data_IF_923115106309
#
_entry.id   IF_923115106309
#
_cell.length_a   1.000
_cell.length_b   1.000
_cell.length_c   1.000
_cell.angle_alpha   90.00
_cell.angle_beta   90.00
_cell.angle_gamma   90.00
#
_symmetry.space_group_name_H-M   'P 1'
#
loop_
_entity.id
_entity.type
_entity.pdbx_description
1 polymer ?
#
# COMPACT_ATOMS: atom_id res chain seq x y z
N UNK A 1 -21.51 -21.91 -17.98
CA UNK A 1 -22.32 -20.69 -18.44
C UNK A 1 -22.05 -20.37 -16.48
N UNK A 2 -21.23 -19.36 -16.27
CA UNK A 2 -21.24 -18.80 -14.90
C UNK A 2 -22.12 -17.30 -15.11
N UNK A 3 -22.98 -17.64 -14.54
CA UNK A 3 -23.90 -16.10 -14.21
C UNK A 3 -22.99 -14.94 -13.45
N UNK A 4 -22.61 -14.11 -14.72
CA UNK A 4 -21.94 -12.73 -13.67
C UNK A 4 -22.97 -12.19 -12.76
N UNK A 5 -21.95 -11.99 -11.62
CA UNK A 5 -22.44 -11.80 -10.29
C UNK A 5 -23.50 -10.05 -10.82
N UNK A 6 -24.42 -9.75 -9.99
CA UNK A 6 -24.67 -7.78 -9.93
C UNK A 6 -23.83 -7.80 -9.21
N UNK A 7 -23.79 -6.20 -9.32
CA UNK A 7 -22.30 -5.42 -8.58
C UNK A 7 -22.93 -5.79 -7.42
N UNK A 8 -24.02 -5.63 -6.65
CA UNK A 8 -24.16 -6.31 -5.02
C UNK A 8 -24.13 -7.14 -4.84
N UNK A 9 -23.88 -8.32 -5.47
CA UNK A 9 -23.29 -9.72 -5.02
C UNK A 9 -22.10 -9.65 -4.98
N UNK A 10 -21.42 -9.24 -5.99
CA UNK A 10 -19.88 -8.92 -5.95
C UNK A 10 -19.10 -7.79 -4.66
N UNK A 11 -19.97 -6.68 -4.32
CA UNK A 11 -19.39 -6.14 -2.98
C UNK A 11 -20.03 -6.87 -1.99
N UNK A 12 -20.93 -7.88 -1.73
CA UNK A 12 -21.11 -8.88 -0.37
C UNK A 12 -20.36 -9.81 -0.99
N UNK A 13 -19.85 -10.25 -1.92
CA UNK A 13 -18.57 -11.07 -1.92
C UNK A 13 -17.49 -10.59 -1.39
N UNK A 14 -16.91 -9.42 -1.91
CA UNK A 14 -15.58 -8.71 -1.62
C UNK A 14 -15.74 -8.45 0.43
N UNK A 15 -16.72 -8.20 0.54
CA UNK A 15 -17.15 -8.14 1.92
C UNK A 15 -16.20 -9.48 2.65
N UNK A 16 -17.14 -10.66 2.24
CA UNK A 16 -17.37 -11.60 2.75
C UNK A 16 -15.19 -12.16 2.25
N UNK A 17 -14.75 -11.80 1.44
CA UNK A 17 -13.37 -11.94 1.29
C UNK A 17 -12.30 -11.21 2.32
N UNK A 18 -12.72 -10.13 2.62
CA UNK A 18 -12.36 -9.37 3.59
C UNK A 18 -11.98 -9.66 4.64
N UNK A 19 -13.66 -10.40 4.86
CA UNK A 19 -13.85 -10.91 6.75
C UNK A 19 -12.66 -12.00 6.64
N UNK A 20 -12.60 -12.72 5.61
CA UNK A 20 -11.75 -13.97 5.96
C UNK A 20 -10.33 -13.64 5.63
N UNK A 21 -10.00 -13.03 5.07
CA UNK A 21 -8.42 -12.66 4.46
C UNK A 21 -7.89 -11.97 6.07
N UNK A 22 -8.97 -11.30 6.61
CA UNK A 22 -8.43 -10.27 7.90
C UNK A 22 -8.29 -11.64 9.08
N UNK A 23 -8.96 -12.67 9.23
CA UNK A 23 -9.24 -13.23 10.05
C UNK A 23 -8.00 -14.20 9.98
N UNK A 24 -7.73 -14.64 8.91
CA UNK A 24 -6.57 -15.58 8.41
C UNK A 24 -5.16 -14.83 8.37
N UNK A 25 -5.21 -13.55 8.28
CA UNK A 25 -3.65 -12.42 8.73
C UNK A 25 -3.85 -12.85 10.19
N UNK A 26 -5.00 -12.34 10.96
CA UNK A 26 -4.49 -12.16 12.03
C UNK A 26 -4.05 -13.92 12.94
N UNK A 27 -4.84 -14.99 11.98
CA UNK A 27 -4.15 -16.35 12.92
C UNK A 27 -2.94 -16.24 12.42
N UNK A 28 -2.25 -15.48 11.35
CA UNK A 28 -0.57 -16.03 11.17
C UNK A 28 0.08 -15.98 12.36
N UNK A 29 1.14 -16.73 12.82
CA UNK A 29 1.96 -16.66 13.63
C UNK A 29 3.40 -17.19 13.56
N UNK A 30 4.28 -16.11 13.94
CA UNK A 30 5.18 -16.43 13.21
C UNK A 30 5.97 -17.46 14.16
N UNK A 31 6.78 -18.81 13.50
CA UNK A 31 7.31 -19.76 13.98
C UNK A 31 9.05 -19.43 14.49
N UNK A 32 9.09 -20.32 15.63
CA UNK A 32 10.77 -19.97 15.48
C UNK A 32 11.74 -20.51 14.90
N UNK A 33 12.48 -20.12 14.50
CA UNK A 33 13.60 -20.11 13.53
C UNK A 33 13.12 -20.70 11.82
N UNK A 34 11.68 -19.76 11.49
CA UNK A 34 11.22 -19.40 10.31
C UNK A 34 11.86 -18.64 9.67
N UNK A 35 11.96 -18.46 8.85
CA UNK A 35 12.67 -17.33 7.72
C UNK A 35 11.78 -15.77 8.42
N UNK A 36 10.76 -15.69 8.57
CA UNK A 36 10.31 -14.15 9.11
C UNK A 36 10.83 -13.75 10.65
N UNK A 37 11.35 -14.86 11.31
CA UNK A 37 11.77 -14.90 12.74
C UNK A 37 13.36 -14.20 12.45
N UNK A 38 14.00 -15.13 11.33
CA UNK A 38 15.37 -14.79 11.11
C UNK A 38 15.28 -13.35 10.99
N UNK A 39 14.09 -12.35 9.92
CA UNK A 39 14.18 -11.14 9.73
C UNK A 39 13.75 -10.41 10.78
N UNK A 40 12.59 -10.82 11.54
CA UNK A 40 12.28 -9.60 12.59
C UNK A 40 13.74 -9.61 13.95
N UNK A 41 14.73 -10.95 14.33
CA UNK A 41 16.08 -11.02 14.91
C UNK A 41 16.99 -9.99 14.64
N UNK A 42 17.13 -10.13 12.79
CA UNK A 42 17.95 -9.19 12.22
C UNK A 42 17.37 -7.51 11.99
N UNK A 43 16.46 -7.06 12.56
CA UNK A 43 16.15 -5.54 12.35
C UNK A 43 15.51 -5.24 13.53
N UNK A 44 15.68 -6.10 14.63
CA UNK A 44 15.68 -5.96 16.62
C UNK A 44 16.34 -4.54 16.61
N UNK A 45 17.56 -4.22 15.83
CA UNK A 45 18.19 -2.76 16.63
C UNK A 45 17.73 -1.65 16.01
N UNK A 46 17.13 -1.61 15.15
CA UNK A 46 15.65 -0.79 14.36
C UNK A 46 15.04 -1.05 15.01
N UNK A 47 14.23 -1.47 15.75
CA UNK A 47 12.60 -1.45 15.88
C UNK A 47 12.02 -1.53 15.21
N UNK A 48 11.84 -2.26 14.78
CA UNK A 48 11.09 -2.59 13.31
C UNK A 48 10.64 -4.12 12.41
N UNK A 49 10.61 -4.81 13.62
CA UNK A 49 10.37 -6.40 12.75
C UNK A 49 9.45 -6.40 11.29
N UNK A 50 10.23 -7.61 11.08
CA UNK A 50 9.89 -8.11 9.21
C UNK A 50 7.95 -7.71 9.67
N UNK A 51 7.84 -8.79 10.23
CA UNK A 51 6.10 -8.74 10.75
C UNK A 51 5.32 -7.93 10.96
N UNK A 52 5.90 -6.75 11.58
CA UNK A 52 5.35 -5.45 11.61
C UNK A 52 5.37 -4.98 10.08
N UNK A 53 6.44 -4.98 9.56
CA UNK A 53 6.63 -4.18 7.80
C UNK A 53 5.54 -4.69 7.12
N UNK A 54 5.35 -6.36 7.15
CA UNK A 54 4.64 -7.00 6.59
C UNK A 54 2.61 -7.05 6.77
N UNK A 55 2.73 -7.08 7.79
CA UNK A 55 1.12 -7.20 8.69
C UNK A 55 0.58 -5.91 8.39
N UNK A 56 1.50 -5.29 9.11
CA UNK A 56 0.60 -3.68 8.90
C UNK A 56 -0.03 -3.30 7.54
N UNK A 57 0.53 -2.94 6.24
CA UNK A 57 0.04 -2.70 4.78
C UNK A 57 -1.01 -3.51 4.77
N UNK A 58 -0.79 -5.05 4.68
CA UNK A 58 -2.21 -5.60 4.56
C UNK A 58 -3.21 -5.31 5.15
N UNK A 59 -2.70 -5.13 6.92
CA UNK A 59 -4.07 -4.71 7.82
C UNK A 59 -4.80 -3.12 7.12
N UNK A 60 -3.96 -2.61 6.93
CA UNK A 60 -4.24 -1.05 6.16
C UNK A 60 -4.69 -0.93 4.90
N UNK A 61 -4.35 -2.38 3.78
CA UNK A 61 -5.18 -2.27 2.83
C UNK A 61 -7.06 -3.09 3.24
N UNK A 62 -6.54 -4.31 3.78
CA UNK A 62 -8.16 -5.00 4.09
C UNK A 62 -9.02 -4.14 4.86
N UNK A 63 -8.53 -3.27 5.72
CA UNK A 63 -9.64 -1.65 6.20
C UNK A 63 -10.15 -1.01 5.01
N UNK A 64 -9.03 -0.56 4.29
CA UNK A 64 -9.70 0.96 3.38
C UNK A 64 -10.50 -0.65 2.43
N UNK A 65 -10.73 -1.46 1.94
CA UNK A 65 -11.90 -2.04 1.69
C UNK A 65 -12.57 -2.63 2.02
N UNK A 66 -13.02 -2.71 3.67
CA UNK A 66 -13.80 -2.84 4.46
C UNK A 66 -14.96 -1.63 4.76
N UNK A 67 -14.11 -0.50 4.19
CA UNK A 67 -15.04 0.87 4.25
C UNK A 67 -15.58 1.21 3.33
N UNK A 68 -14.80 0.78 2.33
CA UNK A 68 -15.17 0.87 0.81
C UNK A 68 -16.71 0.00 0.81
N UNK A 69 -16.67 -1.70 1.04
CA UNK A 69 -17.61 -2.11 1.22
C UNK A 69 -18.89 -1.62 2.23
N UNK A 70 -18.65 -1.55 2.98
CA UNK A 70 -19.68 -0.90 4.06
C UNK A 70 -20.01 0.51 3.66
N UNK A 71 -19.57 1.50 2.78
CA UNK A 71 -19.86 2.60 1.95
C UNK A 71 -20.96 2.61 0.95
N UNK A 72 -20.72 0.84 0.17
CA UNK A 72 -21.44 0.56 -1.23
C UNK A 72 -23.19 0.24 -0.31
N UNK A 73 -22.65 -0.88 0.96
CA UNK A 73 -23.72 -1.31 1.28
C UNK A 73 -24.80 -0.09 1.96
N UNK A 74 -24.20 0.90 2.25
CA UNK A 74 -25.18 2.22 3.13
C UNK A 74 -25.47 2.72 1.90
N UNK A 75 -25.06 3.28 1.31
CA UNK A 75 -25.32 4.51 -0.08
C UNK A 75 -26.01 3.41 -0.80
N UNK A 76 -25.96 2.49 -1.27
CA UNK A 76 -26.27 1.25 -2.83
C UNK A 76 -25.85 2.55 -4.03
N UNK A 77 -24.70 3.27 -3.63
CA UNK A 77 -23.90 3.53 -5.08
C UNK A 77 -22.58 4.33 -4.06
N UNK A 78 -21.65 4.40 -5.15
CA UNK A 78 -20.56 4.58 -4.77
C UNK A 78 -20.41 6.39 -4.73
N UNK A 79 -19.27 7.05 -3.99
CA UNK A 79 -18.86 8.23 -4.18
C UNK A 79 -18.42 8.43 -5.35
N UNK A 80 -18.46 9.81 -6.27
CA UNK A 80 -17.35 9.44 -7.50
C UNK A 80 -16.00 9.78 -6.94
N UNK A 81 -15.09 9.88 -5.70
CA UNK A 81 -13.91 10.20 -5.40
C UNK A 81 -13.08 9.02 -4.46
N UNK A 82 -14.04 9.02 -3.39
CA UNK A 82 -13.72 8.81 -2.01
C UNK A 82 -12.86 7.23 -1.72
N UNK A 83 -14.21 6.09 -2.39
CA UNK A 83 -13.70 4.80 -2.45
C UNK A 83 -12.53 4.65 -4.05
N UNK A 84 -11.92 5.78 -4.49
CA UNK A 84 -11.12 5.44 -5.81
C UNK A 84 -9.93 5.81 -4.75
N UNK A 85 -10.18 6.06 -3.79
CA UNK A 85 -9.31 6.63 -2.75
C UNK A 85 -8.38 5.50 -2.04
N UNK A 86 -9.49 4.72 -1.08
CA UNK A 86 -8.80 4.15 -0.48
C UNK A 86 -9.07 2.62 -1.20
N UNK A 87 -9.41 2.44 -1.64
CA UNK A 87 -8.51 1.01 -2.96
C UNK A 87 -7.39 1.03 -3.65
N UNK A 88 -6.83 3.05 -4.41
CA UNK A 88 -5.88 2.85 -4.29
C UNK A 88 -4.71 2.85 -3.57
N UNK A 89 -4.83 3.32 -2.54
CA UNK A 89 -3.91 2.86 -1.09
C UNK A 89 -4.18 1.68 -1.03
N UNK A 90 -4.75 0.72 -0.61
CA UNK A 90 -5.19 -0.44 -0.53
C UNK A 90 -4.26 -1.35 -1.94
N UNK A 91 -4.34 -1.06 -3.00
CA UNK A 91 -3.43 -1.54 -4.01
C UNK A 91 -1.66 -1.32 -3.18
N UNK A 92 -1.55 -0.16 -3.07
CA UNK A 92 -0.09 0.24 -2.99
C UNK A 92 0.86 -0.08 -1.51
N UNK A 93 -0.66 -0.61 -0.15
CA UNK A 93 -0.05 -1.09 0.57
C UNK A 93 0.36 -2.57 0.63
N UNK A 94 -1.13 -3.46 -0.40
CA UNK A 94 -0.84 -4.83 -0.23
C UNK A 94 0.24 -5.16 -1.42
N UNK A 95 0.81 -4.21 -2.69
CA UNK A 95 1.69 -4.32 -3.36
C UNK A 95 2.94 -4.63 -2.75
N UNK A 96 3.54 -3.55 -1.85
CA UNK A 96 4.10 -3.23 -0.96
C UNK A 96 4.55 -4.39 0.37
N UNK A 97 3.32 -5.07 1.12
CA UNK A 97 3.55 -6.17 1.42
C UNK A 97 3.89 -7.62 0.75
N UNK A 98 3.13 -7.60 -0.41
CA UNK A 98 3.63 -8.69 -1.53
C UNK A 98 5.32 -8.71 -2.14
N UNK A 99 6.00 -7.05 -2.25
CA UNK A 99 7.22 -7.12 -2.44
C UNK A 99 8.35 -7.09 -1.55
N UNK A 100 7.80 -6.86 -0.46
CA UNK A 100 8.82 -7.01 1.03
C UNK A 100 8.96 -8.98 1.04
N UNK A 101 8.16 -9.56 0.16
CA UNK A 101 7.66 -10.87 0.98
C UNK A 101 8.70 -11.98 -0.45
N UNK A 102 9.66 -11.44 -0.89
CA UNK A 102 10.90 -11.96 -1.40
C UNK A 102 10.90 -13.42 -0.94
N UNK A 103 10.83 -14.82 -2.13
CA UNK A 103 11.28 -15.92 -1.45
C UNK A 103 12.92 -15.71 -1.69
N UNK A 104 13.30 -15.63 -2.32
CA UNK A 104 14.94 -15.04 -2.20
C UNK A 104 15.44 -14.50 -0.99
N UNK A 105 16.61 -14.65 -0.22
CA UNK A 105 16.62 -14.65 1.48
C UNK A 105 17.08 -12.63 0.96
N UNK A 106 18.47 -13.17 0.74
CA UNK A 106 19.18 -11.70 0.17
C UNK A 106 17.89 -10.42 -0.23
N UNK A 107 17.36 -10.75 -1.42
CA UNK A 107 16.28 -9.73 -1.76
C UNK A 107 14.91 -9.76 -1.08
N UNK A 108 15.17 -10.27 -0.16
CA UNK A 108 14.04 -10.04 1.32
C UNK A 108 14.63 -9.05 1.78
N UNK A 109 15.74 -9.54 2.83
CA UNK A 109 16.36 -8.56 3.27
C UNK A 109 16.73 -7.02 3.40
N UNK A 110 17.55 -6.95 1.83
CA UNK A 110 17.34 -5.46 1.10
C UNK A 110 15.80 -5.14 1.06
N UNK A 111 14.96 -5.82 0.58
CA UNK A 111 13.53 -5.03 0.02
C UNK A 111 12.79 -4.11 1.53
N UNK A 112 13.29 -5.33 2.65
CA UNK A 112 12.84 -4.74 4.08
C UNK A 112 13.58 -3.14 4.63
N UNK A 113 15.27 -3.56 4.67
CA UNK A 113 15.89 -2.43 4.82
C UNK A 113 15.51 -1.10 3.92
N UNK A 114 15.08 -1.21 2.54
CA UNK A 114 14.93 -0.07 1.70
C UNK A 114 13.38 0.56 2.43
N UNK A 115 12.53 -0.72 2.65
CA UNK A 115 11.05 0.30 3.23
C UNK A 115 10.88 0.78 4.78
N UNK A 116 12.03 0.22 5.46
CA UNK A 116 11.96 0.26 7.00
C UNK A 116 12.61 1.78 6.28
N UNK A 117 13.77 2.09 5.93
CA UNK A 117 14.79 2.90 5.41
C UNK A 117 13.55 3.99 4.73
N UNK A 118 12.79 3.82 4.20
CA UNK A 118 12.15 5.04 3.60
C UNK A 118 11.05 5.39 4.85
N UNK A 119 10.93 4.72 5.43
CA UNK A 119 9.45 5.21 6.62
C UNK A 119 10.44 5.76 7.73
N UNK A 120 11.21 5.36 8.11
CA UNK A 120 12.25 6.59 8.89
C UNK A 120 12.65 7.38 8.23
N UNK A 121 13.02 7.60 6.67
CA UNK A 121 13.26 8.91 6.12
C UNK A 121 12.04 9.69 6.20
N UNK A 122 10.49 9.47 5.77
CA UNK A 122 9.35 10.19 5.80
C UNK A 122 9.43 10.67 7.21
N UNK A 123 9.64 9.70 8.33
CA UNK A 123 9.51 10.00 9.45
C UNK A 123 10.17 11.47 9.96
N UNK A 124 11.39 11.35 9.91
CA UNK A 124 12.44 12.35 9.78
C UNK A 124 12.18 13.96 8.90
N UNK A 125 11.79 13.50 7.70
CA UNK A 125 11.23 14.40 6.71
C UNK A 125 10.30 14.83 7.68
N UNK A 126 9.05 14.51 8.23
CA UNK A 126 7.93 15.07 8.95
C UNK A 126 8.25 15.78 10.24
N UNK A 127 9.22 15.31 10.85
CA UNK A 127 9.45 16.26 12.28
C UNK A 127 10.09 17.52 12.07
N UNK A 128 11.26 16.69 11.10
CA UNK A 128 11.87 18.32 10.74
C UNK A 128 11.58 19.45 10.28
N UNK A 129 10.44 18.98 9.45
CA UNK A 129 9.22 20.53 8.70
C UNK A 129 8.26 20.58 9.56
N UNK A 130 7.82 20.03 10.58
CA UNK A 130 6.59 20.67 11.66
C UNK A 130 7.76 20.83 12.91
N UNK A 131 8.44 20.66 13.43
CA UNK A 131 9.53 20.77 14.46
C UNK A 131 10.05 22.42 13.97
N UNK A 132 9.87 22.84 12.81
CA UNK A 132 10.23 24.29 12.56
C UNK A 132 9.11 25.27 12.08
N UNK A 133 7.56 24.48 12.18
CA UNK A 133 6.26 25.70 12.26
C UNK A 133 6.55 26.57 13.36
N UNK A 134 6.39 27.83 12.91
CA UNK A 134 6.08 28.61 14.36
C UNK A 134 4.78 28.64 15.31
N UNK A 135 3.90 27.32 14.82
CA UNK A 135 2.55 26.85 15.62
C UNK A 135 2.69 25.65 16.04
N UNK A 136 3.89 25.31 16.00
CA UNK A 136 4.33 24.14 16.18
C UNK A 136 4.02 23.92 17.76
N UNK A 137 3.88 22.64 18.47
CA UNK A 137 3.57 21.65 19.70
C UNK A 137 5.01 22.27 19.84
N UNK A 138 5.26 22.91 21.75
CA UNK A 138 6.08 22.94 22.17
C UNK A 138 7.12 21.42 22.39
N UNK A 139 5.88 20.34 23.07
CA UNK A 139 6.60 18.86 22.77
C UNK A 139 7.48 18.65 22.07
N UNK A 140 7.00 18.89 20.70
CA UNK A 140 7.43 18.70 19.29
C UNK A 140 8.72 19.07 19.13
N UNK A 141 8.72 20.55 19.17
CA UNK A 141 10.52 21.48 19.22
C UNK A 141 11.23 20.72 20.38
N UNK A 142 10.94 20.49 21.61
CA UNK A 142 11.82 20.19 22.62
C UNK A 142 12.28 18.83 22.36
N UNK A 143 11.36 17.90 21.60
CA UNK A 143 11.20 16.43 21.51
C UNK A 143 12.39 16.31 19.72
N UNK A 144 12.25 16.86 18.80
CA UNK A 144 12.72 16.54 17.78
C UNK A 144 14.14 16.51 17.55
N UNK A 145 14.78 17.32 18.35
CA UNK A 145 16.53 16.94 17.90
C UNK A 145 16.79 15.01 18.25
N UNK A 146 16.31 14.97 19.31
CA UNK A 146 16.54 13.46 20.18
C UNK A 146 15.98 12.56 18.97
N UNK A 147 14.74 12.92 18.73
CA UNK A 147 14.14 11.64 17.96
C UNK A 147 14.64 12.02 16.10
N UNK A 148 15.56 13.18 15.98
CA UNK A 148 15.71 13.63 14.72
C UNK A 148 17.58 12.47 14.82
N UNK A 149 18.04 12.29 16.02
CA UNK A 149 18.96 11.50 16.04
C UNK A 149 19.05 10.62 15.94
N UNK A 150 18.04 9.74 16.69
CA UNK A 150 17.52 8.58 16.94
C UNK A 150 17.07 8.13 15.50
N UNK A 151 16.73 8.78 14.48
CA UNK A 151 16.16 8.29 13.10
C UNK A 151 17.04 8.06 12.30
N UNK A 152 18.64 8.91 12.77
CA UNK A 152 19.43 9.21 11.44
C UNK A 152 20.38 7.70 12.04
N UNK A 153 20.73 7.46 13.43
CA UNK A 153 21.34 6.04 13.51
C UNK A 153 20.56 4.79 12.75
N UNK A 154 19.28 4.52 12.67
CA UNK A 154 18.68 3.86 12.50
C UNK A 154 18.65 3.74 11.00
N UNK A 155 18.77 5.04 10.00
CA UNK A 155 19.03 5.03 8.51
C UNK A 155 20.65 5.00 8.32
N UNK A 156 21.36 4.93 9.52
CA UNK A 156 22.93 4.92 8.90
C UNK A 156 23.26 3.29 9.11
N UNK A 157 22.37 2.87 10.23
CA UNK A 157 22.10 1.12 10.26
C UNK A 157 22.55 0.24 9.29
N UNK A 158 20.86 1.21 8.74
CA UNK A 158 20.18 0.45 7.54
C UNK A 158 21.28 0.44 6.62
N UNK A 159 21.85 1.39 6.11
CA UNK A 159 22.63 1.56 4.67
C UNK A 159 23.89 0.47 5.18
N UNK A 160 24.54 1.08 6.39
CA UNK A 160 25.75 0.07 6.62
C UNK A 160 25.42 -1.62 5.96
N UNK A 161 24.02 -2.03 7.08
CA UNK A 161 23.53 -3.25 6.93
C UNK A 161 23.56 -3.92 5.37
N UNK A 162 22.98 -2.80 4.21
CA UNK A 162 22.34 -3.21 2.95
C UNK A 162 24.11 -3.03 2.47
N UNK A 163 25.46 -2.10 2.56
CA UNK A 163 26.14 -2.13 2.23
C UNK A 163 26.81 -3.49 2.49
N UNK A 164 26.92 -3.99 3.63
CA UNK A 164 27.25 -5.27 3.88
C UNK A 164 26.67 -6.46 3.20
N UNK A 165 25.28 -6.33 2.36
CA UNK A 165 25.13 -7.28 1.68
C UNK A 165 25.55 -7.07 0.23
N UNK A 166 25.82 -6.13 0.05
CA UNK A 166 25.67 -5.85 -1.39
C UNK A 166 27.16 -5.86 -1.80
N UNK A 167 27.73 -6.57 -1.57
CA UNK A 167 29.51 -7.18 -1.37
C UNK A 167 30.04 -7.04 -2.87
N UNK A 168 30.70 -6.23 -3.28
CA UNK A 168 31.42 -5.93 -4.47
C UNK A 168 30.89 -4.64 -5.44
N UNK A 169 29.99 -3.72 -4.86
CA UNK A 169 29.18 -2.56 -4.53
C UNK A 169 30.30 -1.92 -4.63
N UNK A 170 30.05 -0.29 -4.99
CA UNK A 170 30.82 0.77 -4.66
C UNK A 170 29.89 1.14 -3.07
N UNK A 171 30.56 1.37 -2.03
CA UNK A 171 29.24 1.34 -0.56
C UNK A 171 28.48 3.09 -1.03
N UNK A 172 27.53 2.57 -0.56
CA UNK A 172 25.95 3.99 -0.46
C UNK A 172 26.43 4.66 0.93
N UNK A 173 26.37 6.17 0.62
CA UNK A 173 26.13 6.79 1.51
C UNK A 173 24.42 6.53 2.37
N UNK A 174 23.99 7.13 3.00
CA UNK A 174 22.65 7.59 3.31
C UNK A 174 21.73 8.79 1.79
N UNK A 175 22.57 9.47 1.27
CA UNK A 175 22.21 10.50 0.78
C UNK A 175 21.84 9.30 -0.76
N UNK A 176 23.07 8.42 -0.78
CA UNK A 176 22.90 7.95 -2.41
C UNK A 176 21.55 6.82 -1.78
N UNK A 177 21.55 6.05 -1.28
CA UNK A 177 20.75 4.72 -0.78
C UNK A 177 18.96 5.70 -0.60
N UNK A 178 18.96 6.48 -0.26
CA UNK A 178 17.97 7.44 -0.78
C UNK A 178 17.60 7.23 -2.34
N UNK A 179 18.30 7.22 -3.03
CA UNK A 179 17.88 7.66 -4.40
C UNK A 179 17.63 6.33 -5.36
N UNK A 180 17.68 5.20 -4.48
CA UNK A 180 17.58 3.25 -4.74
C UNK A 180 16.24 3.50 -4.61
N UNK A 181 15.97 3.88 -3.47
CA UNK A 181 14.39 3.29 -2.75
C UNK A 181 13.40 3.24 -3.83
N UNK A 182 12.77 2.54 -3.90
CA UNK A 182 11.66 1.98 -5.12
C UNK A 182 10.43 2.72 -5.04
N UNK A 183 10.31 3.11 -5.93
CA UNK A 183 8.55 4.20 -6.27
C UNK A 183 8.15 3.47 -5.92
N UNK A 184 6.60 3.78 -5.64
CA UNK A 184 5.24 2.83 -5.46
C UNK A 184 4.92 2.44 -6.90
N UNK A 185 5.33 2.81 -7.77
CA UNK A 185 4.57 2.91 -9.60
C UNK A 185 5.91 1.32 -9.69
N UNK A 186 6.82 1.57 -9.00
CA UNK A 186 7.56 0.09 -9.58
C UNK A 186 7.27 -1.30 -8.81
N UNK A 187 6.84 -0.93 -7.33
CA UNK A 187 6.15 -1.96 -6.43
C UNK A 187 5.31 -2.44 -6.78
N UNK A 188 4.14 -1.38 -7.48
CA UNK A 188 2.92 -1.77 -7.32
C UNK A 188 3.09 -2.46 -9.02
N UNK A 189 3.83 -1.97 -10.12
CA UNK A 189 4.11 -2.90 -11.34
C UNK A 189 4.45 -4.47 -11.00
N UNK A 190 5.20 -4.47 -9.82
CA UNK A 190 5.57 -6.13 -9.55
C UNK A 190 4.70 -7.27 -8.90
N UNK A 191 3.17 -6.59 -8.48
CA UNK A 191 2.60 -7.12 -8.10
C UNK A 191 1.54 -7.49 -9.72
N UNK A 192 1.47 -6.70 -10.52
CA UNK A 192 0.70 -7.14 -11.49
C UNK A 192 0.39 -5.93 -12.76
N UNK A 193 0.20 -5.92 -13.94
CA UNK A 193 0.53 -5.40 -15.28
C UNK A 193 -1.55 -4.62 -14.78
N UNK A 194 -2.26 -5.20 -14.75
CA UNK A 194 -3.68 -5.20 -14.18
C UNK A 194 -3.85 -3.95 -13.01
N UNK A 195 -3.04 -4.72 -11.86
CA UNK A 195 -3.03 -3.99 -10.11
C UNK A 195 -2.72 -2.41 -10.65
N UNK A 196 -1.42 -2.22 -11.80
CA UNK A 196 -0.62 -1.09 -12.24
C UNK A 196 -1.53 -0.57 -12.92
N UNK A 197 -2.70 -0.79 -13.93
CA UNK A 197 -3.43 0.07 -14.57
C UNK A 197 -4.11 0.38 -13.75
N UNK A 198 -5.00 0.05 -12.94
CA UNK A 198 -5.89 0.31 -11.91
C UNK A 198 -5.52 1.16 -11.06
N UNK A 199 -4.53 0.78 -10.83
CA UNK A 199 -3.72 2.53 -9.11
C UNK A 199 -3.64 3.47 -10.32
N UNK A 200 -3.16 3.35 -11.31
CA UNK A 200 -3.06 4.49 -11.89
C UNK A 200 -3.86 5.57 -12.42
N UNK A 201 -4.98 4.59 -12.87
CA UNK A 201 -6.73 5.14 -12.72
C UNK A 201 -6.68 5.71 -11.54
N UNK A 202 -6.48 5.01 -10.47
CA UNK A 202 -7.75 5.82 -9.01
C UNK A 202 -6.69 6.47 -8.85
N UNK A 203 -5.34 6.76 -9.34
CA UNK A 203 -4.37 7.73 -8.85
C UNK A 203 -4.76 9.11 -9.24
N UNK A 204 -5.46 8.90 -10.67
CA UNK A 204 -6.10 9.97 -11.41
C UNK A 204 -7.36 10.59 -10.35
N UNK A 205 -7.99 9.85 -10.26
CA UNK A 205 -8.96 10.16 -8.97
C UNK A 205 -8.64 10.93 -7.66
N UNK A 206 -7.57 9.74 -6.95
CA UNK A 206 -7.33 10.89 -6.09
C UNK A 206 -6.29 12.29 -5.56
N UNK A 207 -6.05 12.36 -7.26
CA UNK A 207 -5.74 13.82 -7.38
C UNK A 207 -6.62 14.54 -8.30
N UNK A 208 -8.02 14.54 -8.28
CA UNK A 208 -8.43 15.41 -8.97
C UNK A 208 -8.60 15.43 -10.31
N UNK A 209 -8.01 14.46 -11.37
CA UNK A 209 -7.27 14.89 -12.31
C UNK A 209 -8.67 14.94 -13.37
N UNK A 210 -9.27 15.54 -14.19
CA UNK A 210 -10.27 15.58 -15.59
C UNK A 210 -9.93 14.48 -16.32
N UNK A 211 -8.96 14.12 -16.68
CA UNK A 211 -9.02 12.92 -17.45
C UNK A 211 -9.32 11.93 -16.94
N UNK A 212 -8.75 11.21 -15.64
CA UNK A 212 -9.98 10.49 -14.66
C UNK A 212 -11.03 9.91 -14.60
N UNK A 213 -11.71 11.14 -14.14
CA UNK A 213 -13.02 10.92 -14.16
C UNK A 213 -13.77 11.43 -15.76
N UNK A 214 -13.16 11.75 -16.93
CA UNK A 214 -13.71 11.56 -18.11
C UNK A 214 -13.57 10.49 -18.40
N UNK A 215 -12.04 9.35 -18.27
CA UNK A 215 -12.09 8.45 -19.12
C UNK A 215 -13.38 7.05 -18.42
N UNK A 216 -14.10 7.40 -16.94
CA UNK A 216 -14.93 6.44 -16.47
C UNK A 216 -16.67 6.89 -16.58
N UNK A 217 -16.56 8.22 -17.43
CA UNK A 217 -17.65 8.51 -17.99
C UNK A 217 -19.14 7.13 -18.17
N UNK A 218 -19.72 6.95 -17.55
CA UNK A 218 -21.09 6.31 -18.53
C UNK A 218 -21.55 7.79 -19.04
N UNK A 219 -21.41 7.90 -20.56
CA UNK A 219 -22.26 8.71 -21.10
C UNK A 219 -23.86 9.17 -20.70
N UNK A 220 -23.82 10.15 -20.00
CA UNK A 220 -25.29 10.04 -19.50
C UNK A 220 -25.41 11.15 -20.98
N UNK A 221 -26.95 9.91 -21.18
CA UNK A 221 -27.82 10.92 -22.42
C UNK A 221 -28.13 12.51 -22.30
N UNK A 222 -27.63 13.29 -23.24
CA UNK A 222 -27.80 14.77 -23.09
C UNK A 222 -26.89 15.39 -22.80
N UNK A 223 -25.57 14.81 -22.71
CA UNK A 223 -24.34 16.09 -23.02
C UNK A 223 -23.70 16.63 -24.30
N UNK A 224 -24.78 17.23 -24.91
CA UNK A 224 -24.60 18.00 -25.98
C UNK A 224 -24.27 19.18 -25.39
N UNK A 225 -23.06 19.96 -25.85
CA UNK A 225 -23.04 21.74 -25.41
C UNK A 225 -24.72 22.25 -25.98
N UNK A 226 -24.84 23.02 -24.61
CA UNK A 226 -25.90 24.13 -25.01
C UNK A 226 -25.70 24.83 -26.18
N UNK A 227 -26.85 24.67 -27.03
CA UNK A 227 -26.91 25.19 -28.69
C UNK A 227 -26.66 26.91 -28.87
N UNK A 228 -26.92 27.35 -27.44
CA UNK A 228 -26.63 29.10 -27.28
C UNK A 228 -25.50 29.43 -27.04
N UNK A 229 -25.09 28.78 -25.79
CA UNK A 229 -23.96 29.22 -24.81
C UNK A 229 -22.82 28.17 -24.44
N UNK A 230 -22.64 26.92 -25.58
CA UNK A 230 -21.61 26.22 -25.54
C UNK A 230 -21.80 25.30 -24.17
N UNK A 231 -22.20 25.69 -23.02
CA UNK A 231 -22.26 24.67 -22.02
C UNK A 231 -22.29 23.75 -21.67
N UNK A 232 -21.89 22.63 -21.51
CA UNK A 232 -22.29 21.28 -20.98
C UNK A 232 -21.93 20.86 -19.61
N UNK A 233 -23.14 20.28 -19.32
CA UNK A 233 -23.65 19.82 -17.84
C UNK A 233 -23.22 18.46 -17.37
N UNK A 234 -22.44 17.92 -16.42
CA UNK A 234 -21.38 16.93 -16.69
C UNK A 234 -22.25 16.19 -15.41
N UNK A 235 -22.65 15.11 -15.33
CA UNK A 235 -22.66 14.16 -14.51
C UNK A 235 -21.96 13.57 -14.15
N UNK A 236 -21.41 13.42 -12.54
CA UNK A 236 -20.35 12.47 -12.24
C UNK A 236 -20.61 11.70 -11.17
N UNK A 237 -21.01 10.11 -11.61
CA UNK A 237 -20.94 9.02 -10.62
C UNK A 237 -19.56 8.50 -10.31
N UNK A 238 -19.57 7.65 -9.27
CA UNK A 238 -18.46 6.40 -8.97
C UNK A 238 -19.02 5.72 -9.96
N UNK A 239 -18.11 4.39 -10.77
CA UNK A 239 -18.57 3.58 -11.49
C UNK A 239 -18.36 2.35 -10.63
N UNK A 240 -19.32 1.78 -10.26
CA UNK A 240 -19.62 0.79 -8.97
C UNK A 240 -19.14 -0.76 -9.64
N UNK A 241 -18.77 -1.26 -11.01
CA UNK A 241 -18.17 -2.21 -11.49
C UNK A 241 -16.61 -1.95 -11.82
N UNK A 242 -16.58 -1.11 -12.17
CA UNK A 242 -14.68 -0.41 -12.22
C UNK A 242 -14.41 -0.43 -10.32
N UNK A 243 -14.62 0.26 -9.96
CA UNK A 243 -14.52 0.36 -8.16
C UNK A 243 -14.40 -1.43 -7.75
N UNK A 244 -15.48 -2.48 -7.88
CA UNK A 244 -15.43 -3.77 -8.06
C UNK A 244 -14.42 -4.26 -8.67
N UNK A 245 -13.93 -4.44 -9.84
CA UNK A 245 -12.68 -5.14 -10.34
C UNK A 245 -11.62 -4.63 -9.96
N UNK A 246 -11.82 -3.63 -9.45
CA UNK A 246 -10.25 -2.41 -8.95
C UNK A 246 -10.36 -3.15 -7.23
N UNK A 247 -10.91 -3.49 -6.41
CA UNK A 247 -11.00 -3.91 -5.21
C UNK A 247 -10.69 -5.49 -5.35
N UNK A 248 -11.28 -6.36 -6.39
CA UNK A 248 -11.17 -7.33 -6.65
C UNK A 248 -9.29 -7.81 -7.05
N UNK A 249 -8.59 -7.01 -7.83
CA UNK A 249 -7.57 -7.01 -8.22
C UNK A 249 -6.46 -7.21 -6.68
N UNK A 250 -7.09 -5.76 -5.64
CA UNK A 250 -6.41 -5.83 -5.15
C UNK A 250 -6.38 -7.05 -3.76
N UNK A 251 -7.64 -7.66 -3.36
CA UNK A 251 -7.91 -8.79 -2.85
C UNK A 251 -7.07 -9.40 -3.16
N UNK A 252 -6.39 -9.90 -4.47
CA UNK A 252 -5.64 -11.28 -5.36
C UNK A 252 -4.41 -11.07 -5.24
N UNK A 253 -3.78 -9.98 -4.76
CA UNK A 253 -2.36 -9.56 -4.11
C UNK A 253 -2.55 -9.67 -2.82
N UNK A 254 -3.90 -9.30 -1.51
CA UNK A 254 -3.71 -9.88 -0.17
C UNK A 254 -3.79 -10.85 -0.54
N UNK A 255 -4.14 -11.80 -0.99
CA UNK A 255 -4.59 -13.38 -0.93
C UNK A 255 -3.17 -13.96 -0.94
N UNK A 256 -2.39 -13.46 -2.18
CA UNK A 256 -0.75 -14.21 -2.83
C UNK A 256 -0.03 -13.31 -1.93
N UNK A 257 -0.28 -12.22 -0.91
CA UNK A 257 0.78 -11.97 0.15
C UNK A 257 0.66 -12.39 1.55
N UNK A 258 -0.59 -12.70 1.88
CA UNK A 258 -0.82 -13.60 3.04
C UNK A 258 -0.19 -15.30 3.25
N UNK A 259 -0.95 -15.92 1.62
CA UNK A 259 0.12 -17.21 1.38
C UNK A 259 1.19 -17.19 1.27
N UNK A 260 1.90 -16.23 1.25
CA UNK A 260 3.66 -16.14 1.24
C UNK A 260 3.90 -15.89 2.31
N UNK A 261 3.49 -15.31 3.05
CA UNK A 261 3.69 -14.95 5.02
C UNK A 261 3.51 -15.51 5.59
N UNK A 262 2.54 -16.70 5.58
CA UNK A 262 2.34 -18.12 5.91
C UNK A 262 3.22 -18.72 5.85
N UNK A 263 3.65 -18.97 4.77
CA UNK A 263 5.10 -19.96 4.12
C UNK A 263 5.76 -19.38 4.48
N UNK A 264 6.50 -18.57 4.65
CA UNK A 264 7.97 -17.59 5.23
C UNK A 264 7.58 -18.12 6.79
N UNK A 265 6.48 -17.93 7.46
CA UNK A 265 6.30 -18.09 8.96
C UNK A 265 6.53 -19.64 9.61
N UNK A 266 5.95 -19.87 9.03
CA UNK A 266 6.30 -21.74 8.81
C UNK A 266 7.23 -22.37 8.31
N UNK A 267 7.81 -22.15 7.94
CA UNK A 267 9.05 -22.67 6.56
C UNK A 267 8.52 -23.93 5.85
N UNK A 268 9.45 -24.62 5.10
CA UNK A 268 8.90 -25.32 3.92
C UNK A 268 8.53 -26.41 4.14
N UNK A 269 8.54 -27.08 5.35
CA UNK A 269 7.91 -28.23 6.63
C UNK A 269 6.73 -27.95 6.67
N UNK A 270 5.77 -27.12 5.98
CA UNK A 270 4.24 -27.22 6.42
C UNK A 270 3.64 -27.20 5.33
N UNK A 271 3.61 -27.89 3.65
CA UNK A 271 2.96 -27.99 2.54
C UNK A 271 2.56 -29.63 2.47
#
# INVERSE_FOLDING_TARGET
>A
MQRELTVEQGFENLATRIANDSRDLEAIRVQPDSPVWDEDAFLAPVYRPFSLCTKQPLGSALDHLEVVAETFHALGQPHSFAESTLIRTAITASSYALWLLSLEPTQRRLRVLQFSFKDYDMWAGFVRTESRNPEAPEDLVNTAPAVLDELNERRTWIVKQANDILIGDEPRTVREYRKDLPTDTAVVKEAGTRVLGAWRFLSGYAHGLPWATLANQVQVPGTEPHPETGAITVHQHGNPEQLLDAAFYTIEVIEQATARYRLLCHGESGA
#
